data_IF_404226262135
#
_entry.id   IF_404226262135
#
_cell.length_a   1.000
_cell.length_b   1.000
_cell.length_c   1.000
_cell.angle_alpha   90.00
_cell.angle_beta   90.00
_cell.angle_gamma   90.00
#
_symmetry.space_group_name_H-M   'P 1'
#
loop_
_entity.id
_entity.type
_entity.pdbx_description
1 polymer ?
#
# COMPACT_ATOMS: atom_id res chain seq x y z
N UNK A 1 -28.26 18.03 -7.46
CA UNK A 1 -27.28 17.36 -6.73
C UNK A 1 -26.92 16.99 -7.32
N UNK A 2 -24.83 17.73 -7.23
CA UNK A 2 -23.88 17.32 -7.78
C UNK A 2 -23.40 16.15 -7.03
N UNK A 3 -23.33 15.10 -6.75
CA UNK A 3 -22.05 14.30 -5.77
C UNK A 3 -21.02 13.91 -7.08
N UNK A 4 -20.08 14.63 -6.33
CA UNK A 4 -18.41 14.28 -7.06
C UNK A 4 -18.63 13.41 -6.74
N UNK A 5 -18.09 11.99 -8.06
CA UNK A 5 -17.21 11.24 -7.77
C UNK A 5 -15.91 11.52 -6.54
N UNK A 6 -16.18 10.83 -5.97
CA UNK A 6 -14.76 10.84 -4.94
C UNK A 6 -13.62 9.67 -5.57
N UNK A 7 -11.98 10.61 -6.18
CA UNK A 7 -11.34 9.82 -7.12
C UNK A 7 -10.80 8.89 -5.86
N UNK A 8 -10.02 7.51 -6.21
CA UNK A 8 -9.46 7.10 -5.45
C UNK A 8 -8.41 7.80 -4.99
N UNK A 9 -8.22 7.86 -3.96
CA UNK A 9 -7.07 8.88 -2.77
C UNK A 9 -6.49 7.25 -1.85
N UNK A 10 -5.58 6.53 -2.86
CA UNK A 10 -4.34 5.48 -1.65
C UNK A 10 -3.10 5.85 -1.58
N UNK A 11 -2.56 5.76 -0.75
CA UNK A 11 -1.28 5.51 -0.73
C UNK A 11 -0.50 4.55 -0.19
N UNK A 12 0.64 4.59 -0.36
CA UNK A 12 1.57 3.25 0.13
C UNK A 12 1.51 3.39 1.39
N UNK A 13 1.39 2.03 2.06
CA UNK A 13 1.88 1.65 3.63
C UNK A 13 3.14 1.13 3.74
N UNK A 14 3.96 0.33 2.57
CA UNK A 14 4.55 -0.62 2.82
C UNK A 14 5.40 -0.39 1.68
N UNK A 15 6.91 -1.00 1.65
CA UNK A 15 7.15 -1.44 0.37
C UNK A 15 8.41 -1.88 0.25
N UNK A 16 8.91 -3.34 -0.06
CA UNK A 16 10.11 -4.21 -0.21
C UNK A 16 9.83 -4.91 -0.97
N UNK A 17 11.52 -4.99 -1.81
CA UNK A 17 11.87 -5.18 -3.17
C UNK A 17 10.89 -5.19 -4.03
N UNK A 18 10.15 -5.97 -4.69
CA UNK A 18 9.08 -5.84 -6.05
C UNK A 18 7.19 -5.11 -5.60
N UNK A 19 7.07 -5.53 -4.37
CA UNK A 19 5.65 -5.31 -3.63
C UNK A 19 5.82 -4.07 -2.65
N UNK A 20 4.75 -3.68 -2.68
CA UNK A 20 4.25 -2.75 -1.79
C UNK A 20 3.25 -2.94 -1.18
N UNK A 21 2.56 -2.30 -0.40
CA UNK A 21 1.05 -2.55 0.33
C UNK A 21 0.70 -0.73 0.27
N UNK A 22 -0.55 -0.57 0.28
CA UNK A 22 -1.66 0.34 0.22
C UNK A 22 -2.49 0.19 1.02
N UNK A 23 -3.32 1.82 1.06
CA UNK A 23 -4.46 1.51 1.87
C UNK A 23 -4.68 2.98 1.60
N UNK A 24 -6.65 3.27 1.42
CA UNK A 24 -6.72 4.24 1.25
C UNK A 24 -8.57 4.16 0.96
N UNK A 25 -9.07 4.72 -0.12
CA UNK A 25 -10.69 4.96 -0.17
C UNK A 25 -10.43 5.27 -1.70
N UNK A 26 -11.20 3.33 -2.86
CA UNK A 26 -11.28 3.62 -3.68
C UNK A 26 -12.59 4.55 -4.56
N UNK A 27 -12.72 4.77 -6.08
CA UNK A 27 -13.25 5.66 -6.42
C UNK A 27 -15.07 6.05 -6.32
N UNK A 28 -15.55 4.75 -5.89
CA UNK A 28 -16.67 4.54 -5.08
C UNK A 28 -17.28 5.43 -3.52
N UNK A 29 -15.66 5.44 -2.67
CA UNK A 29 -15.71 6.00 -1.53
C UNK A 29 -15.35 4.69 -0.29
N UNK A 30 -15.25 3.48 -0.96
CA UNK A 30 -15.43 1.97 -0.34
C UNK A 30 -14.05 2.37 0.19
N UNK A 31 -13.67 2.02 1.60
CA UNK A 31 -11.65 2.15 2.46
C UNK A 31 -11.53 0.71 1.59
N UNK A 32 -9.94 0.44 1.48
CA UNK A 32 -9.59 -0.05 0.60
C UNK A 32 -8.32 -0.39 0.98
N UNK A 33 -8.17 -1.40 1.29
CA UNK A 33 -6.48 -2.32 1.58
C UNK A 33 -5.95 -2.94 0.65
N UNK A 34 -4.59 -3.04 0.16
CA UNK A 34 -3.68 -3.71 -1.03
C UNK A 34 -2.53 -4.15 -0.97
N UNK A 35 -1.84 -4.90 -1.80
CA UNK A 35 -0.65 -4.80 -2.63
C UNK A 35 -0.59 -5.19 -3.40
N UNK A 36 0.51 -4.87 -4.26
CA UNK A 36 0.53 -4.72 -5.71
C UNK A 36 2.18 -4.71 -5.72
N UNK A 37 2.51 -5.46 -7.06
CA UNK A 37 3.61 -5.73 -7.75
C UNK A 37 3.61 -5.88 -9.23
N UNK A 38 4.55 -5.27 -9.39
CA UNK A 38 4.56 -5.45 -11.01
C UNK A 38 5.93 -6.00 -11.67
N UNK A 39 6.23 -6.29 -12.75
CA UNK A 39 7.24 -6.32 -13.67
C UNK A 39 8.28 -5.54 -13.90
N UNK A 40 9.79 -5.78 -14.18
CA UNK A 40 10.88 -5.12 -14.21
C UNK A 40 10.13 -3.86 -15.34
N UNK A 41 9.46 -3.76 -16.38
CA UNK A 41 8.75 -2.85 -17.21
C UNK A 41 8.10 -2.19 -17.17
N UNK A 42 7.47 -2.15 -15.36
CA UNK A 42 6.17 -1.43 -15.41
C UNK A 42 5.13 -1.25 -16.00
N UNK A 43 4.75 -2.63 -16.99
CA UNK A 43 3.29 -2.65 -17.88
C UNK A 43 2.57 -3.93 -17.46
N UNK A 44 3.13 -4.96 -16.29
CA UNK A 44 2.06 -5.54 -16.05
C UNK A 44 1.83 -5.48 -14.40
N UNK A 45 0.86 -5.55 -13.92
CA UNK A 45 0.63 -5.35 -12.42
C UNK A 45 -0.14 -6.16 -11.84
N UNK A 46 -0.37 -6.57 -10.87
CA UNK A 46 -0.71 -7.55 -9.78
C UNK A 46 -1.13 -6.97 -8.52
N UNK A 47 -2.41 -6.83 -8.54
CA UNK A 47 -3.08 -6.55 -7.05
C UNK A 47 -3.77 -7.67 -6.55
N UNK A 48 -3.55 -7.34 -5.22
CA UNK A 48 -4.58 -8.10 -4.03
C UNK A 48 -5.21 -7.08 -3.40
N UNK A 49 -6.42 -7.06 -2.99
CA UNK A 49 -6.86 -6.14 -2.42
C UNK A 49 -8.25 -6.27 -1.60
N UNK A 50 -8.47 -6.12 -0.49
CA UNK A 50 -9.40 -5.94 0.31
C UNK A 50 -10.31 -4.85 0.20
N UNK A 51 -11.79 -4.94 0.04
CA UNK A 51 -12.74 -3.52 0.34
C UNK A 51 -13.46 -3.86 1.82
N UNK A 52 -13.53 -2.85 1.95
CA UNK A 52 -14.21 -2.83 3.82
C UNK A 52 -16.09 -3.58 3.60
N UNK A 53 -16.02 -4.54 4.10
CA UNK A 53 -17.47 -5.36 4.39
C UNK A 53 -17.12 -5.82 2.91
N UNK A 54 -16.23 -6.61 2.52
CA UNK A 54 -16.35 -7.73 1.81
C UNK A 54 -15.71 -9.13 2.89
N UNK A 55 -16.39 -10.30 1.75
CA UNK A 55 -15.64 -11.40 2.70
C UNK A 55 -14.83 -12.32 1.57
N UNK A 56 -14.36 -11.18 0.21
CA UNK A 56 -13.69 -12.26 -0.61
C UNK A 56 -12.16 -10.98 -0.69
N UNK A 57 -11.33 -11.20 -0.88
CA UNK A 57 -9.65 -10.80 -1.71
C UNK A 57 -10.55 -10.42 -3.29
N UNK A 58 -10.44 -9.28 -3.69
CA UNK A 58 -10.34 -9.05 -5.46
C UNK A 58 -9.10 -9.20 -5.62
N UNK A 59 -8.62 -9.76 -6.66
CA UNK A 59 -7.32 -9.72 -7.03
C UNK A 59 -7.39 -9.35 -8.76
N UNK A 60 -6.37 -8.99 -9.25
CA UNK A 60 -6.42 -8.01 -11.04
C UNK A 60 -5.21 -8.37 -11.12
N UNK A 61 -4.91 -8.42 -12.63
CA UNK A 61 -3.91 -8.38 -13.39
C UNK A 61 -4.39 -7.34 -14.79
N UNK A 62 -3.08 -6.25 -14.56
CA UNK A 62 -3.51 -5.13 -14.82
C UNK A 62 -2.02 -4.94 -16.26
N UNK A 63 -3.01 -4.79 -17.61
CA UNK A 63 -1.59 -4.79 -18.50
C UNK A 63 -2.41 -3.46 -19.62
N UNK A 64 -1.28 -2.41 -19.41
CA UNK A 64 -1.83 -1.26 -19.96
C UNK A 64 -1.95 -1.42 -21.65
N UNK A 65 -1.32 -2.40 -22.22
CA UNK A 65 -1.18 -2.48 -23.64
C UNK A 65 -2.57 -3.45 -24.09
N UNK A 66 -3.41 -4.18 -23.14
CA UNK A 66 -4.40 -4.69 -23.51
C UNK A 66 -5.89 -4.09 -23.35
N UNK A 67 -6.56 -4.52 -24.44
CA UNK A 67 -8.16 -4.37 -24.87
C UNK A 67 -8.97 -5.50 -25.04
N UNK A 68 -9.34 -5.85 -23.53
CA UNK A 68 -10.57 -6.80 -23.58
C UNK A 68 -11.82 -5.74 -23.70
N UNK A 69 -12.75 -6.59 -24.32
CA UNK A 69 -14.31 -6.34 -24.18
C UNK A 69 -14.89 -6.31 -22.68
N UNK A 70 -15.58 -6.11 -22.32
CA UNK A 70 -16.14 -5.57 -20.40
C UNK A 70 -17.13 -7.15 -20.57
N UNK A 71 -16.99 -7.93 -19.78
CA UNK A 71 -17.50 -8.89 -19.13
C UNK A 71 -16.79 -9.89 -20.23
N UNK A 72 -16.20 -10.29 -20.55
CA UNK A 72 -14.85 -11.04 -21.16
C UNK A 72 -14.53 -12.47 -20.06
N UNK A 73 -14.84 -13.46 -20.41
CA UNK A 73 -14.80 -15.09 -19.54
C UNK A 73 -13.17 -15.02 -19.68
N UNK A 74 -12.28 -14.82 -18.95
CA UNK A 74 -10.68 -15.54 -18.65
C UNK A 74 -10.24 -16.44 -17.72
N UNK A 75 -10.42 -17.27 -18.21
CA UNK A 75 -9.82 -18.43 -17.55
C UNK A 75 -8.86 -18.31 -17.37
N UNK A 76 -8.05 -18.63 -16.16
CA UNK A 76 -6.60 -17.98 -15.68
C UNK A 76 -6.06 -19.45 -14.31
N UNK A 77 -4.65 -19.72 -14.46
CA UNK A 77 -4.41 -20.51 -13.56
C UNK A 77 -3.09 -19.85 -12.77
N UNK A 78 -3.17 -19.59 -11.18
CA UNK A 78 -2.05 -19.05 -10.20
C UNK A 78 -1.44 -20.48 -9.90
N UNK A 79 -0.06 -20.06 -9.97
CA UNK A 79 0.86 -20.83 -9.23
C UNK A 79 1.72 -20.49 -8.18
N UNK A 80 1.62 -20.64 -7.21
CA UNK A 80 2.64 -20.31 -6.27
C UNK A 80 3.75 -21.31 -5.84
N UNK A 81 5.14 -20.84 -5.89
CA UNK A 81 5.81 -21.74 -5.67
C UNK A 81 5.87 -23.49 -6.16
N UNK A 82 5.94 -24.45 -5.43
CA UNK A 82 5.99 -25.73 -6.14
C UNK A 82 4.35 -26.14 -5.34
N UNK A 83 3.17 -25.72 -5.13
CA UNK A 83 2.02 -25.93 -4.88
C UNK A 83 1.49 -25.97 -5.37
N UNK A 84 0.17 -26.84 -5.90
CA UNK A 84 -1.28 -26.95 -6.67
C UNK A 84 -1.63 -26.00 -7.29
N UNK A 85 -1.64 -25.67 -8.35
CA UNK A 85 -2.24 -24.15 -9.13
C UNK A 85 -3.79 -24.49 -8.76
N UNK A 86 -3.84 -22.77 -8.46
CA UNK A 86 -5.18 -22.42 -8.30
C UNK A 86 -6.07 -21.85 -9.72
N UNK A 87 -7.21 -22.60 -10.08
CA UNK A 87 -7.71 -22.11 -11.26
C UNK A 87 -8.57 -21.43 -10.82
N UNK A 88 -9.15 -20.24 -11.45
CA UNK A 88 -10.42 -19.22 -11.47
C UNK A 88 -10.86 -18.60 -12.92
N UNK A 89 -11.63 -18.06 -12.95
CA UNK A 89 -12.41 -17.44 -14.08
C UNK A 89 -12.46 -15.98 -13.91
N UNK A 90 -12.00 -15.10 -14.04
CA UNK A 90 -11.82 -13.44 -14.05
C UNK A 90 -12.44 -12.72 -15.18
N UNK A 91 -13.12 -11.82 -14.44
CA UNK A 91 -13.95 -11.60 -15.80
C UNK A 91 -12.95 -10.05 -15.89
N UNK A 92 -13.12 -9.76 -17.45
CA UNK A 92 -12.22 -9.07 -18.33
C UNK A 92 -12.83 -7.44 -18.97
N UNK A 93 -12.05 -7.03 -18.32
CA UNK A 93 -12.73 -5.55 -18.93
C UNK A 93 -11.64 -4.71 -19.20
N UNK A 94 -11.08 -3.60 -20.21
CA UNK A 94 -10.06 -2.94 -20.97
C UNK A 94 -9.22 -3.47 -20.55
N UNK A 95 -7.89 -2.90 -19.95
CA UNK A 95 -6.78 -3.25 -19.69
C UNK A 95 -6.63 -4.05 -17.75
N UNK A 96 -8.04 -4.96 -17.44
CA UNK A 96 -7.48 -5.50 -16.17
C UNK A 96 -8.62 -6.70 -16.84
N UNK A 97 -8.06 -7.87 -15.85
CA UNK A 97 -8.96 -9.40 -15.15
C UNK A 97 -8.76 -9.26 -13.80
N UNK A 98 -9.80 -9.21 -13.78
CA UNK A 98 -10.27 -9.29 -11.90
C UNK A 98 -11.23 -10.63 -11.71
N UNK A 99 -10.60 -11.14 -10.55
CA UNK A 99 -11.28 -12.23 -9.77
C UNK A 99 -10.98 -12.51 -8.40
N UNK A 100 -12.16 -13.44 -7.90
CA UNK A 100 -11.84 -13.26 -6.40
C UNK A 100 -11.41 -14.74 -5.72
N UNK A 101 -10.54 -14.37 -4.40
CA UNK A 101 -10.39 -15.73 -3.41
C UNK A 101 -11.70 -15.26 -2.30
N UNK A 102 -12.43 -16.67 -2.54
CA UNK A 102 -13.03 -16.43 -1.75
C UNK A 102 -12.45 -17.08 -0.14
N UNK A 103 -13.37 -16.81 0.73
CA UNK A 103 -13.52 -16.44 2.22
C UNK A 103 -12.90 -17.61 2.37
N UNK A 104 -13.56 -18.57 2.07
CA UNK A 104 -12.84 -19.95 2.31
C UNK A 104 -11.68 -20.54 2.12
N UNK A 105 -10.89 -19.70 1.41
CA UNK A 105 -9.56 -20.36 1.01
C UNK A 105 -8.81 -19.49 1.26
N UNK A 106 -8.82 -17.90 1.28
CA UNK A 106 -8.17 -16.82 2.09
C UNK A 106 -7.19 -17.72 3.04
N UNK A 107 -7.33 -18.36 3.58
CA UNK A 107 -5.88 -18.65 4.84
C UNK A 107 -5.14 -19.75 4.02
N UNK A 108 -5.47 -20.39 3.10
CA UNK A 108 -4.72 -21.78 2.53
C UNK A 108 -3.49 -20.58 1.37
N UNK A 109 -4.42 -19.68 0.73
CA UNK A 109 -3.71 -18.83 -0.41
C UNK A 109 -2.64 -18.16 0.22
N UNK A 110 -2.84 -17.26 1.12
CA UNK A 110 -2.12 -16.60 1.94
C UNK A 110 -0.87 -17.19 2.31
N UNK A 111 -1.02 -18.63 3.41
CA UNK A 111 0.10 -19.44 3.53
C UNK A 111 1.16 -19.94 2.42
N UNK A 112 0.32 -20.46 1.21
CA UNK A 112 1.28 -20.41 -0.04
C UNK A 112 1.85 -19.16 -0.77
N UNK A 113 1.09 -18.16 -0.64
CA UNK A 113 1.58 -16.98 -0.86
C UNK A 113 2.67 -16.55 -0.47
N UNK A 114 2.89 -16.75 1.06
CA UNK A 114 3.63 -16.07 1.97
C UNK A 114 5.05 -17.11 1.91
N UNK A 115 5.11 -18.35 1.96
CA UNK A 115 6.22 -19.20 1.64
C UNK A 115 6.18 -19.44 0.24
N UNK A 116 6.53 -19.01 -0.16
CA UNK A 116 6.25 -19.30 -2.04
C UNK A 116 7.30 -17.75 -2.23
N UNK A 117 8.72 -18.75 -3.00
CA UNK A 117 9.74 -17.66 -3.74
C UNK A 117 9.54 -16.79 -5.30
N UNK A 118 7.99 -17.41 -5.98
CA UNK A 118 7.71 -17.01 -6.77
C UNK A 118 6.16 -17.35 -7.21
N UNK A 119 5.94 -16.57 -8.12
CA UNK A 119 4.39 -16.46 -8.49
C UNK A 119 4.61 -16.68 -10.13
N UNK A 120 3.26 -17.62 -10.83
CA UNK A 120 3.37 -17.60 -12.38
C UNK A 120 1.94 -17.58 -12.16
N UNK A 121 1.41 -16.28 -12.89
CA UNK A 121 -0.13 -16.14 -13.51
C UNK A 121 -0.10 -16.69 -15.25
N UNK A 122 -0.97 -17.71 -15.53
CA UNK A 122 -1.71 -17.57 -16.65
C UNK A 122 -2.51 -18.01 -17.59
N UNK A 123 -2.55 -17.63 -18.48
CA UNK A 123 -3.92 -17.23 -18.98
C UNK A 123 -4.30 -18.65 -19.77
N UNK A 124 -5.09 -19.13 -19.46
CA UNK A 124 -5.83 -20.36 -20.27
C UNK A 124 -6.19 -20.23 -21.53
N UNK A 125 -6.38 -18.40 -22.05
CA UNK A 125 -6.77 -18.97 -23.66
C UNK A 125 -6.20 -17.45 -23.83
N UNK A 126 -6.47 -17.19 -24.78
CA UNK A 126 -5.94 -16.13 -25.81
C UNK A 126 -4.70 -16.07 -26.40
N UNK A 127 -3.51 -15.54 -26.01
CA UNK A 127 -2.51 -15.77 -26.69
C UNK A 127 -1.38 -14.84 -25.98
N UNK A 128 -1.67 -14.45 -24.32
CA UNK A 128 -0.58 -13.27 -23.30
C UNK A 128 0.20 -14.57 -22.85
N UNK A 129 1.30 -14.35 -22.94
CA UNK A 129 2.19 -15.17 -22.16
C UNK A 129 2.24 -15.49 -20.72
N UNK A 130 2.81 -16.71 -20.23
CA UNK A 130 2.69 -15.96 -18.69
C UNK A 130 3.41 -15.32 -17.91
N UNK A 131 3.11 -14.69 -16.80
CA UNK A 131 3.59 -13.78 -16.12
C UNK A 131 4.26 -14.48 -14.66
N UNK A 132 5.40 -13.95 -15.06
CA UNK A 132 6.29 -14.42 -13.56
C UNK A 132 6.61 -12.99 -12.63
N UNK A 133 6.34 -13.78 -11.30
CA UNK A 133 6.68 -12.24 -10.35
C UNK A 133 7.45 -12.85 -9.08
N UNK A 134 8.27 -12.15 -8.86
CA UNK A 134 9.22 -12.77 -7.69
C UNK A 134 8.60 -12.33 -6.40
N UNK A 135 8.32 -13.32 -5.40
CA UNK A 135 7.64 -12.91 -3.99
C UNK A 135 8.36 -12.65 -3.08
N UNK A 136 9.74 -12.32 -3.28
CA UNK A 136 10.56 -11.79 -2.63
C UNK A 136 10.32 -10.36 -1.97
N UNK A 137 10.17 -10.42 -0.09
CA UNK A 137 9.22 -9.56 0.54
C UNK A 137 7.41 -9.11 0.48
N UNK A 138 7.33 -10.12 -0.30
CA UNK A 138 5.73 -10.44 -0.43
C UNK A 138 5.36 -10.62 1.14
N UNK A 139 6.12 -11.23 1.79
CA UNK A 139 5.16 -11.64 3.14
C UNK A 139 4.99 -10.16 3.94
N UNK A 140 6.13 -9.73 4.15
CA UNK A 140 5.88 -8.12 4.72
C UNK A 140 5.39 -7.07 4.39
N UNK A 141 5.11 -7.18 3.29
CA UNK A 141 4.08 -6.51 2.29
C UNK A 141 2.40 -7.18 3.12
N UNK A 142 2.21 -8.28 2.74
CA UNK A 142 1.45 -9.08 3.25
C UNK A 142 1.07 -8.76 5.00
N UNK A 143 1.85 -8.41 5.77
CA UNK A 143 1.47 -8.26 6.90
C UNK A 143 1.02 -6.60 7.59
N UNK A 144 1.38 -5.84 6.35
CA UNK A 144 1.08 -4.04 6.41
C UNK A 144 -0.21 -4.29 5.75
N UNK A 145 -0.63 -5.03 4.88
CA UNK A 145 -1.76 -5.13 4.31
C UNK A 145 -2.83 -5.95 4.99
N UNK A 146 -2.54 -6.67 6.09
CA UNK A 146 -3.61 -7.26 7.10
C UNK A 146 -3.70 -6.20 7.96
N UNK A 147 -2.43 -5.22 8.47
CA UNK A 147 -2.65 -4.90 9.44
C UNK A 147 -3.73 -3.31 9.12
N UNK A 148 -4.00 -3.02 7.77
CA UNK A 148 -4.77 -2.19 7.38
C UNK A 148 -5.86 -2.44 7.27
N UNK A 149 -6.47 -4.00 6.78
CA UNK A 149 -7.65 -4.71 7.21
C UNK A 149 -8.04 -4.44 8.29
N UNK A 150 -7.46 -4.63 9.07
CA UNK A 150 -7.87 -4.75 10.36
C UNK A 150 -8.31 -3.42 11.10
N UNK A 151 -7.43 -2.31 10.64
CA UNK A 151 -7.86 -1.04 10.90
C UNK A 151 -9.57 -0.75 10.21
N UNK A 152 -9.51 -1.18 8.87
CA UNK A 152 -10.60 -0.55 8.32
C UNK A 152 -12.13 -1.89 8.61
N UNK A 153 -11.69 -2.55 9.35
CA UNK A 153 -12.41 -4.00 9.51
C UNK A 153 -13.12 -3.41 10.95
N UNK A 154 -12.56 -3.12 12.11
CA UNK A 154 -12.88 -3.55 13.31
C UNK A 154 -12.61 -2.38 14.04
N UNK A 155 -12.41 -0.99 13.76
CA UNK A 155 -12.73 0.46 14.47
C UNK A 155 -11.75 0.90 15.74
N UNK A 156 -10.36 0.27 16.07
CA UNK A 156 -10.36 0.57 16.95
C UNK A 156 -8.84 0.38 16.11
N UNK A 157 -7.51 1.83 16.54
CA UNK A 157 -6.29 1.73 16.06
C UNK A 157 -5.39 0.86 16.77
N UNK A 158 -4.82 -0.57 16.38
CA UNK A 158 -3.65 -0.89 16.90
C UNK A 158 -2.88 -0.03 16.99
N UNK A 159 -2.34 0.84 18.78
CA UNK A 159 -1.10 1.54 18.41
C UNK A 159 -0.32 0.91 18.00
N UNK A 160 0.11 1.43 16.18
CA UNK A 160 1.53 1.45 15.97
C UNK A 160 2.75 1.06 16.47
N UNK A 161 3.66 0.08 15.71
CA UNK A 161 4.97 0.09 15.81
C UNK A 161 5.77 0.52 14.81
N UNK A 162 5.39 1.19 13.87
CA UNK A 162 6.23 1.65 12.82
C UNK A 162 5.89 2.98 12.58
N UNK A 163 6.48 4.28 13.30
CA UNK A 163 7.26 4.84 12.59
C UNK A 163 6.47 6.19 12.17
N UNK A 164 5.90 6.85 12.83
CA UNK A 164 5.70 8.28 12.36
C UNK A 164 7.26 8.82 11.87
N UNK A 165 7.47 9.61 10.75
CA UNK A 165 8.25 10.31 9.96
C UNK A 165 8.86 11.60 10.99
N UNK A 166 9.46 10.85 12.36
CA UNK A 166 9.93 12.29 13.02
C UNK A 166 10.83 12.93 11.98
N UNK A 167 10.97 14.00 11.60
CA UNK A 167 12.02 14.71 11.15
C UNK A 167 13.19 14.28 11.49
N UNK A 168 14.73 14.60 10.94
CA UNK A 168 15.83 13.66 11.54
C UNK A 168 16.21 15.24 13.03
N UNK A 169 16.47 13.83 14.11
CA UNK A 169 16.82 14.95 14.95
C UNK A 169 18.04 15.83 14.77
N UNK A 170 17.96 16.97 15.14
CA UNK A 170 18.79 18.37 14.90
C UNK A 170 20.07 17.75 15.43
N UNK A 171 21.14 17.90 14.38
CA UNK A 171 22.82 17.64 15.02
C UNK A 171 22.87 18.21 16.53
N UNK A 172 23.05 17.28 17.43
CA UNK A 172 23.79 17.79 18.44
C UNK A 172 25.37 17.52 18.15
N UNK A 173 25.76 18.76 18.38
CA UNK A 173 27.01 19.66 17.84
C UNK A 173 27.75 19.09 19.92
N UNK A 174 29.07 19.03 20.43
CA UNK A 174 29.31 18.98 21.95
C UNK A 174 29.40 20.18 22.68
N UNK A 175 29.09 21.33 22.05
CA UNK A 175 29.01 22.42 22.84
C UNK A 175 27.76 23.36 22.34
N UNK A 176 27.07 24.25 23.14
CA UNK A 176 26.26 25.52 23.19
C UNK A 176 26.69 26.47 22.71
N UNK A 177 26.16 27.31 22.07
CA UNK A 177 25.92 28.75 22.20
C UNK A 177 24.89 29.50 22.70
N UNK A 178 25.48 30.46 23.65
CA UNK A 178 24.30 30.71 24.47
C UNK A 178 23.06 31.21 23.81
N UNK A 179 21.85 30.84 24.48
CA UNK A 179 20.63 31.49 24.10
C UNK A 179 20.22 32.83 24.72
N UNK A 180 20.53 34.01 24.01
CA UNK A 180 20.35 35.47 24.58
C UNK A 180 18.40 35.70 25.05
N UNK A 181 18.21 35.63 26.19
CA UNK A 181 16.75 35.84 26.36
C UNK A 181 16.18 37.24 25.71
N UNK A 182 14.98 37.28 25.36
CA UNK A 182 14.66 38.59 24.91
C UNK A 182 13.41 38.81 26.14
N UNK A 183 12.55 40.57 26.39
CA UNK A 183 11.82 40.90 26.71
C UNK A 183 11.78 40.65 28.49
N UNK A 184 11.14 41.61 29.20
CA UNK A 184 10.78 42.95 28.76
C UNK A 184 11.43 44.17 28.81
N UNK A 185 11.05 45.55 28.45
CA UNK A 185 11.13 46.69 28.96
C UNK A 185 10.31 47.10 30.57
N UNK A 186 11.10 47.34 31.15
CA UNK A 186 11.15 48.30 32.53
C UNK A 186 12.30 49.26 32.86
N UNK A 187 11.57 50.25 32.45
CA UNK A 187 13.04 52.17 33.20
C UNK A 187 12.76 51.60 34.93
N UNK A 188 13.86 51.93 35.16
CA UNK A 188 13.86 53.47 36.36
C UNK A 188 14.85 54.31 36.16
N UNK A 189 13.94 55.31 36.15
CA UNK A 189 14.81 56.69 35.79
C UNK A 189 15.92 56.11 37.69
N UNK A 190 17.21 57.45 37.33
CA UNK A 190 18.02 58.14 38.07
C UNK A 190 19.27 58.34 37.88
N UNK A 191 19.42 59.58 38.05
CA UNK A 191 21.06 59.91 37.90
C UNK A 191 21.71 59.90 39.10
N UNK A 192 23.06 60.16 39.14
CA UNK A 192 23.91 61.24 39.09
C UNK A 192 25.72 61.16 38.62
N UNK A 193 25.54 62.76 38.74
CA UNK A 193 27.25 62.93 38.22
C UNK A 193 28.14 62.83 38.22
N UNK A 194 29.72 62.55 37.79
CA UNK A 194 30.86 63.51 38.04
C UNK A 194 32.04 63.17 37.11
N UNK A 195 32.08 63.68 36.04
CA UNK A 195 33.63 65.47 35.64
C UNK A 195 34.91 64.50 36.05
N UNK A 196 35.20 64.39 35.07
CA UNK A 196 36.28 64.99 34.58
C UNK A 196 37.88 64.20 35.10
N UNK A 197 38.77 63.94 33.70
CA UNK A 197 39.88 64.40 33.43
C UNK A 197 40.46 64.75 31.99
#
# INVERSE_FOLDING_TARGET
>A
MGGGAALADTQTLFQAGPWSAFGGTSDDGTKVCGIDTQNADSTKFFFIKYFQGSDELETDAVKTTWNIPDGANVPLTLKLGANSPWSATGDGSGTEVTWFVPSDAVDDFQKEFEFSRAMVLSFDSGNEAPWRFDLSGSYEAFQAFYHCVAIISGGDQPTQPYGQSTAPPAATQPYAAPSSPTAPDTSPSVKPKYQSL
#
